data_IF_446740512967
#
_entry.id   IF_446740512967
#
_cell.length_a   1.000
_cell.length_b   1.000
_cell.length_c   1.000
_cell.angle_alpha   90.00
_cell.angle_beta   90.00
_cell.angle_gamma   90.00
#
_symmetry.space_group_name_H-M   'P 1'
#
loop_
_entity.id
_entity.type
_entity.pdbx_description
1 polymer ?
#
# COMPACT_ATOMS: atom_id res chain seq x y z
N UNK A 1 -15.31 -3.07 6.35
CA UNK A 1 -14.24 -2.76 7.61
C UNK A 1 -15.05 -1.04 7.70
N UNK A 2 -15.47 -0.80 8.88
CA UNK A 2 -15.76 0.12 9.93
C UNK A 2 -14.50 1.36 10.00
N UNK A 3 -14.53 2.59 9.26
CA UNK A 3 -13.15 3.38 9.17
C UNK A 3 -13.07 3.88 10.38
N UNK A 4 -13.91 4.03 11.96
CA UNK A 4 -13.68 4.05 13.34
C UNK A 4 -12.28 2.31 13.60
N UNK A 5 -12.83 1.75 12.91
CA UNK A 5 -11.76 0.35 13.35
C UNK A 5 -10.74 0.24 12.46
N UNK A 6 -10.05 0.86 11.56
CA UNK A 6 -9.36 1.29 10.52
C UNK A 6 -7.59 1.75 11.33
N UNK A 7 -7.10 1.10 11.42
CA UNK A 7 -5.44 1.16 11.50
C UNK A 7 -4.96 1.80 10.51
N UNK A 8 -5.37 2.77 9.75
CA UNK A 8 -4.96 4.67 9.05
C UNK A 8 -5.02 5.42 9.28
N UNK A 9 -3.60 6.39 9.11
CA UNK A 9 -3.85 7.65 9.39
C UNK A 9 -3.54 8.26 8.06
N UNK A 10 -4.60 9.35 7.50
CA UNK A 10 -4.13 10.20 6.36
C UNK A 10 -3.39 11.48 6.82
N UNK A 11 -2.43 12.03 6.05
CA UNK A 11 -1.86 13.36 6.41
C UNK A 11 -2.00 14.30 5.48
N UNK A 12 -2.50 15.23 5.98
CA UNK A 12 -3.11 16.74 5.51
C UNK A 12 -1.74 16.91 3.62
N UNK A 13 -0.62 17.05 4.65
CA UNK A 13 0.80 17.20 3.54
C UNK A 13 1.39 16.22 2.82
N UNK A 14 1.99 16.07 2.11
CA UNK A 14 3.32 15.20 1.53
C UNK A 14 4.06 15.13 2.36
N UNK A 15 4.81 13.91 2.59
CA UNK A 15 6.36 14.35 3.68
C UNK A 15 7.36 14.60 2.16
N UNK A 16 7.87 15.30 2.99
CA UNK A 16 9.07 15.95 2.46
C UNK A 16 10.59 15.29 2.16
N UNK A 17 10.64 14.23 2.47
CA UNK A 17 11.51 13.38 1.87
C UNK A 17 11.65 12.39 0.97
N UNK A 18 10.31 12.82 -0.19
CA UNK A 18 9.30 11.81 -0.96
C UNK A 18 9.58 12.39 -1.95
N UNK A 19 10.83 12.72 -3.39
CA UNK A 19 9.99 13.20 -4.84
C UNK A 19 8.99 12.42 -5.52
N UNK A 20 9.19 10.78 -5.59
CA UNK A 20 8.17 10.29 -6.25
C UNK A 20 6.67 10.52 -5.90
N UNK A 21 6.27 11.21 -7.29
CA UNK A 21 4.24 11.06 -6.15
C UNK A 21 3.37 10.42 -6.04
N UNK A 22 4.13 8.63 -6.87
CA UNK A 22 3.20 7.92 -6.07
C UNK A 22 3.43 7.51 -4.46
N UNK A 23 5.01 7.59 -4.02
CA UNK A 23 5.22 7.37 -3.19
C UNK A 23 4.15 8.17 -2.20
N UNK A 24 4.70 9.46 -2.21
CA UNK A 24 3.71 10.65 -1.73
C UNK A 24 2.47 10.47 -1.66
N UNK A 25 1.44 10.04 -2.50
CA UNK A 25 0.35 9.81 -2.49
C UNK A 25 0.02 8.10 -1.08
N UNK A 26 0.78 7.29 -1.58
CA UNK A 26 0.64 5.89 -1.02
C UNK A 26 0.35 6.54 0.95
N UNK A 27 1.99 7.62 0.59
CA UNK A 27 1.70 7.75 2.61
C UNK A 27 0.77 8.69 2.74
N UNK A 28 0.31 9.41 2.00
CA UNK A 28 -0.69 10.47 2.72
C UNK A 28 -1.98 9.98 2.57
N UNK A 29 -2.38 8.61 1.90
CA UNK A 29 -3.66 7.83 1.98
C UNK A 29 -3.67 6.76 3.20
N UNK A 30 -2.42 6.79 3.42
CA UNK A 30 -2.57 5.85 4.73
C UNK A 30 -1.99 4.39 3.80
N UNK A 31 -1.52 4.04 3.21
CA UNK A 31 -1.39 2.87 2.48
C UNK A 31 -0.03 1.96 2.92
N UNK A 32 0.91 3.22 3.05
CA UNK A 32 2.59 2.84 3.07
C UNK A 32 2.84 3.63 4.37
N UNK A 33 3.82 2.90 4.79
CA UNK A 33 4.47 3.68 6.31
C UNK A 33 5.54 3.66 5.97
N UNK A 34 6.93 4.87 5.80
CA UNK A 34 8.11 4.71 5.37
C UNK A 34 9.29 4.46 6.75
N UNK A 35 9.57 3.26 6.78
CA UNK A 35 10.70 3.04 8.15
C UNK A 35 11.61 3.63 8.17
N UNK A 36 12.20 3.07 6.78
CA UNK A 36 13.68 3.53 6.53
C UNK A 36 13.79 3.68 4.91
N UNK A 37 14.98 4.61 4.88
CA UNK A 37 15.23 4.66 3.02
C UNK A 37 14.96 3.43 2.56
N UNK A 38 14.47 3.30 1.37
CA UNK A 38 14.02 1.92 0.19
C UNK A 38 12.91 1.05 1.07
N UNK A 39 12.82 0.86 2.56
CA UNK A 39 12.04 0.36 3.33
C UNK A 39 10.72 0.64 3.24
N UNK A 40 9.39 0.05 3.27
CA UNK A 40 7.91 0.29 3.94
C UNK A 40 7.38 -0.77 4.49
N UNK A 41 6.20 -0.50 5.45
CA UNK A 41 5.50 -1.81 5.86
C UNK A 41 4.16 -1.04 5.78
N UNK A 42 3.48 -2.41 4.69
CA UNK A 42 2.17 -1.81 4.16
C UNK A 42 1.28 -1.92 5.26
N UNK A 43 0.39 -0.56 5.43
CA UNK A 43 -1.06 -0.60 6.45
C UNK A 43 -2.28 -1.26 5.72
N UNK A 44 -3.18 -1.57 6.35
CA UNK A 44 -4.40 -2.78 6.40
C UNK A 44 -4.77 -2.23 4.74
N UNK A 45 -5.27 -1.09 4.62
CA UNK A 45 -5.59 -0.73 3.08
C UNK A 45 -4.10 -1.16 1.80
N UNK A 46 -3.43 -1.26 2.18
CA UNK A 46 -1.71 -1.20 1.53
C UNK A 46 -1.66 -2.54 1.06
N UNK A 47 -2.21 -3.48 2.47
CA UNK A 47 -1.92 -4.65 2.35
C UNK A 47 -3.20 -6.06 1.79
N UNK A 48 -4.45 -4.82 1.84
CA UNK A 48 -5.61 -4.93 0.65
C UNK A 48 -5.14 -5.22 -0.72
N UNK A 49 -4.91 -3.89 -0.99
CA UNK A 49 -4.19 -3.79 -2.25
C UNK A 49 -3.48 -5.18 -2.28
N UNK A 50 -2.14 -4.80 -2.26
CA UNK A 50 -1.26 -6.55 -2.26
C UNK A 50 -1.88 -7.48 -2.45
N UNK A 51 -2.48 -7.98 -1.38
CA UNK A 51 -3.34 -9.08 -1.82
C UNK A 51 -4.30 -9.32 -2.92
N UNK A 52 -5.05 -8.73 -3.45
CA UNK A 52 -5.21 -8.76 -4.64
C UNK A 52 -4.60 -8.52 -6.10
N UNK A 53 -3.36 -7.86 -5.81
CA UNK A 53 -2.37 -7.93 -6.93
C UNK A 53 -1.86 -9.42 -6.86
N UNK A 54 -1.27 -9.91 -5.51
CA UNK A 54 -1.06 -11.48 -5.60
C UNK A 54 -2.04 -12.35 -5.64
N UNK A 55 -3.42 -12.26 -6.07
CA UNK A 55 -3.98 -13.08 -5.95
C UNK A 55 -4.46 -13.18 -8.14
N UNK A 56 -4.64 -11.91 -8.64
CA UNK A 56 -4.76 -11.69 -10.06
C UNK A 56 -3.61 -12.59 -10.62
N UNK A 57 -2.44 -12.11 -10.21
CA UNK A 57 -0.96 -12.85 -10.55
C UNK A 57 -0.71 -14.63 -10.39
N UNK A 58 -1.31 -14.91 -9.12
CA UNK A 58 -1.36 -16.20 -8.99
C UNK A 58 -2.46 -17.10 -10.32
N UNK A 59 -3.57 -16.23 -10.09
CA UNK A 59 -4.44 -16.78 -11.42
C UNK A 59 -3.78 -16.52 -12.58
N UNK A 60 -3.30 -15.71 -12.93
CA UNK A 60 -2.92 -15.98 -14.38
C UNK A 60 -1.21 -17.05 -14.45
N UNK A 61 -0.55 -17.25 -13.63
CA UNK A 61 0.62 -17.98 -13.01
C UNK A 61 -0.30 -19.21 -13.44
N UNK A 62 -1.36 -19.27 -13.06
CA UNK A 62 -1.64 -21.24 -12.89
C UNK A 62 -2.83 -21.50 -14.14
N UNK A 63 -2.89 -20.32 -14.65
CA UNK A 63 -3.40 -20.76 -16.20
C UNK A 63 -2.52 -20.90 -17.20
N UNK A 64 -1.45 -21.03 -16.96
CA UNK A 64 -0.22 -21.13 -18.35
C UNK A 64 0.17 -22.72 -17.92
N UNK A 65 0.25 -23.23 -16.39
CA UNK A 65 0.69 -24.25 -16.28
C UNK A 65 -0.27 -25.38 -16.31
N UNK A 66 -1.73 -25.22 -16.57
CA UNK A 66 -2.50 -26.34 -16.72
C UNK A 66 -2.72 -26.29 -18.53
#
# INVERSE_FOLDING_TARGET
MRMTQLFTRTLKQAPAGEVARNAQLLIRAGYVHKTMAGVYSYLPLGLKVVENIKQIVREEMNKIDS
#
